data_IF_186984769005
#
_entry.id   IF_186984769005
#
_cell.length_a   1.000
_cell.length_b   1.000
_cell.length_c   1.000
_cell.angle_alpha   90.00
_cell.angle_beta   90.00
_cell.angle_gamma   90.00
#
_symmetry.space_group_name_H-M   'P 1'
#
loop_
_entity.id
_entity.type
_entity.pdbx_description
1 polymer ?
#
# COMPACT_ATOMS: atom_id res chain seq x y z
N UNK A 1 -13.40 -7.18 5.62
CA UNK A 1 -11.88 -6.60 5.87
C UNK A 1 -10.96 -7.25 4.52
N UNK A 2 -10.51 -6.52 4.23
CA UNK A 2 -9.14 -6.56 2.78
C UNK A 2 -8.28 -7.47 2.98
N UNK A 3 -8.10 -8.82 2.57
CA UNK A 3 -6.72 -9.72 2.98
C UNK A 3 -5.18 -8.49 2.08
N UNK A 4 -4.43 -8.69 2.48
CA UNK A 4 -3.42 -7.84 2.17
C UNK A 4 -1.95 -9.36 2.16
N UNK A 5 -1.98 -9.34 0.53
CA UNK A 5 -0.37 -9.91 1.03
C UNK A 5 0.75 -9.17 0.18
N UNK A 6 2.15 -9.58 0.67
CA UNK A 6 3.36 -8.80 -0.12
C UNK A 6 3.99 -9.62 -0.43
N UNK A 7 4.82 -9.24 -1.55
CA UNK A 7 6.00 -10.00 -2.06
C UNK A 7 6.75 -9.60 -1.71
N UNK A 8 7.97 -10.67 -2.05
CA UNK A 8 9.66 -10.40 -1.46
C UNK A 8 10.43 -9.59 -1.23
N UNK A 9 10.31 -9.02 -2.55
CA UNK A 9 10.49 -7.20 -2.69
C UNK A 9 9.99 -6.05 -2.07
N UNK A 10 8.90 -6.23 -1.98
CA UNK A 10 8.32 -5.57 -1.46
C UNK A 10 8.92 -5.09 0.41
N UNK A 11 8.76 -6.73 0.66
CA UNK A 11 9.30 -6.77 2.15
C UNK A 11 10.81 -6.27 2.30
N UNK A 12 11.93 -6.63 1.81
CA UNK A 12 12.75 -6.29 1.77
C UNK A 12 12.86 -4.45 1.49
N UNK A 13 12.43 -4.31 0.51
CA UNK A 13 12.71 -2.48 0.14
C UNK A 13 11.91 -1.62 1.66
N UNK A 14 10.78 -2.39 2.16
CA UNK A 14 10.18 -1.63 3.56
C UNK A 14 11.03 -2.19 4.46
N UNK A 15 11.39 -3.11 4.84
CA UNK A 15 12.51 -3.12 6.05
C UNK A 15 13.42 -2.46 5.81
N UNK A 16 13.94 -2.22 4.84
CA UNK A 16 14.99 -0.87 4.36
C UNK A 16 14.32 0.02 4.94
N UNK A 17 13.35 1.03 4.10
CA UNK A 17 12.80 2.26 4.76
C UNK A 17 12.68 2.51 5.76
N UNK A 18 11.84 1.59 6.51
CA UNK A 18 11.40 1.42 8.23
C UNK A 18 12.43 1.40 8.95
N UNK A 19 13.44 1.03 8.49
CA UNK A 19 14.55 0.62 9.53
C UNK A 19 15.33 2.38 9.85
N UNK A 20 15.16 3.44 8.63
CA UNK A 20 15.72 4.32 9.15
C UNK A 20 14.90 5.50 9.40
N UNK A 21 13.46 5.42 9.84
CA UNK A 21 12.62 6.02 10.12
C UNK A 21 11.30 5.43 10.96
N UNK A 22 11.40 5.09 12.37
CA UNK A 22 10.57 4.56 13.63
C UNK A 22 8.76 5.38 13.12
N UNK A 23 8.98 6.94 12.88
CA UNK A 23 7.71 7.50 12.69
C UNK A 23 6.98 7.22 11.77
N UNK A 24 7.97 6.45 10.11
CA UNK A 24 7.86 6.02 8.89
C UNK A 24 6.68 4.52 9.49
N UNK A 25 7.49 4.08 10.33
CA UNK A 25 6.75 2.59 10.50
C UNK A 25 5.32 2.55 11.21
N UNK A 26 5.22 3.53 12.05
CA UNK A 26 3.88 4.12 12.71
C UNK A 26 3.13 4.23 11.84
N UNK A 27 3.11 5.02 10.87
CA UNK A 27 2.20 5.68 9.83
C UNK A 27 1.98 4.27 8.91
N UNK A 28 3.13 3.93 8.67
CA UNK A 28 2.99 2.52 7.67
C UNK A 28 1.73 1.41 8.07
N UNK A 29 1.94 1.60 9.53
CA UNK A 29 1.02 0.18 10.02
C UNK A 29 -0.68 0.69 10.35
N UNK A 30 -0.74 2.27 10.51
CA UNK A 30 -1.98 3.20 10.55
C UNK A 30 -2.82 2.97 9.26
N UNK A 31 -1.96 3.23 7.86
CA UNK A 31 -2.23 3.10 7.06
C UNK A 31 -2.90 1.65 6.39
N UNK A 32 -2.00 0.71 6.54
CA UNK A 32 -2.97 -0.58 6.03
C UNK A 32 -3.67 -0.96 7.19
N UNK A 33 -3.44 -0.82 8.42
CA UNK A 33 -4.88 -0.79 8.76
C UNK A 33 -5.94 -0.45 8.49
N UNK A 34 -6.16 1.39 8.16
CA UNK A 34 -7.24 1.69 7.35
C UNK A 34 -7.35 1.00 5.98
N UNK A 35 -6.56 0.57 5.18
CA UNK A 35 -6.87 0.23 3.91
C UNK A 35 -7.09 -1.17 4.11
N UNK A 36 -7.24 -1.94 5.55
CA UNK A 36 -8.21 -3.28 5.00
C UNK A 36 -9.36 -2.96 5.68
N UNK A 37 -9.93 -2.23 6.34
CA UNK A 37 -11.02 -1.67 6.52
C UNK A 37 -11.60 -0.79 5.28
N UNK A 38 -11.03 0.16 4.79
CA UNK A 38 -11.78 0.69 3.40
C UNK A 38 -10.71 1.33 2.74
N UNK A 39 -10.17 0.46 1.45
CA UNK A 39 -9.27 0.49 0.87
C UNK A 39 -9.26 2.05 -0.06
N UNK A 40 -10.31 2.84 -0.02
CA UNK A 40 -10.77 4.11 -0.58
C UNK A 40 -10.87 4.94 0.32
N UNK A 41 -10.22 4.76 1.90
CA UNK A 41 -10.38 6.12 2.29
C UNK A 41 -9.84 7.27 2.33
N UNK A 42 -10.66 8.50 2.38
CA UNK A 42 -10.01 9.62 1.81
C UNK A 42 -8.32 9.83 2.92
N UNK A 43 -8.24 9.45 3.33
CA UNK A 43 -7.19 9.55 4.19
C UNK A 43 -5.74 8.62 3.19
N UNK A 44 -6.24 7.90 2.55
CA UNK A 44 -5.13 6.40 2.22
C UNK A 44 -5.08 7.65 0.89
N UNK A 45 -5.74 8.22 -0.31
CA UNK A 45 -5.62 9.47 -1.39
C UNK A 45 -5.44 8.48 -2.28
N UNK A 46 -6.40 7.12 -2.06
CA UNK A 46 -6.16 5.99 -3.11
C UNK A 46 -6.79 6.03 -4.70
N UNK A 47 -5.83 6.34 -5.88
CA UNK A 47 -6.19 6.50 -6.97
C UNK A 47 -5.54 5.35 -7.66
N UNK A 48 -5.95 5.18 -9.05
CA UNK A 48 -5.82 3.78 -9.91
C UNK A 48 -4.08 5.11 -10.74
N UNK A 49 -3.38 4.12 -10.95
CA UNK A 49 -2.26 4.66 -12.20
C UNK A 49 -2.74 4.98 -13.40
N UNK A 50 -2.10 5.52 -14.03
CA UNK A 50 -1.54 5.67 -15.79
C UNK A 50 -1.31 5.15 -16.92
N UNK A 51 -1.26 4.45 -17.39
CA UNK A 51 0.09 4.41 -18.69
C UNK A 51 0.54 2.65 -18.61
N UNK A 52 1.89 2.54 -18.54
CA UNK A 52 1.86 0.98 -18.42
C UNK A 52 1.90 0.53 -17.40
N UNK A 53 1.69 1.41 -15.76
CA UNK A 53 1.02 0.76 -14.52
C UNK A 53 -0.51 1.01 -15.05
N UNK A 54 -1.31 1.14 -15.29
CA UNK A 54 -2.99 1.29 -15.28
C UNK A 54 -3.62 0.10 -14.79
N UNK A 55 -2.82 -0.60 -14.38
CA UNK A 55 -3.98 -1.94 -13.21
C UNK A 55 -3.77 -1.77 -11.74
N UNK A 56 -2.64 -1.25 -11.74
CA UNK A 56 -1.96 -0.81 -10.25
C UNK A 56 -2.76 0.54 -9.68
N UNK A 57 -2.47 0.56 -8.69
CA UNK A 57 -3.19 1.70 -7.57
C UNK A 57 -2.18 2.21 -6.93
N UNK A 58 -1.99 3.56 -6.11
CA UNK A 58 -1.17 3.90 -5.38
C UNK A 58 -1.98 4.54 -4.13
N UNK A 59 -1.01 4.13 -3.22
CA UNK A 59 -2.02 4.26 -1.74
C UNK A 59 -0.88 5.50 -0.83
N UNK A 60 -1.17 6.29 -0.23
CA UNK A 60 -0.74 7.44 0.18
C UNK A 60 -0.41 7.21 1.67
N UNK A 61 0.89 6.72 2.16
CA UNK A 61 1.32 6.13 3.48
C UNK A 61 1.80 7.78 3.89
N UNK A 62 2.60 8.25 3.51
CA UNK A 62 2.78 9.34 4.30
C UNK A 62 3.14 10.88 2.87
N UNK A 63 3.48 11.81 3.34
CA UNK A 63 3.57 12.93 2.11
C UNK A 63 4.52 12.69 0.76
N UNK A 64 5.48 12.00 0.95
CA UNK A 64 6.61 11.84 0.44
C UNK A 64 6.51 9.88 -0.21
N UNK A 65 5.97 9.02 0.45
CA UNK A 65 5.84 7.82 0.82
C UNK A 65 4.67 7.39 0.00
N UNK A 66 4.48 6.57 -1.01
CA UNK A 66 3.49 6.01 -1.54
C UNK A 66 3.99 4.65 -1.43
N UNK A 67 2.90 3.53 -1.36
CA UNK A 67 2.35 2.33 -1.35
C UNK A 67 1.68 1.92 -3.22
N UNK A 68 2.54 1.05 -3.49
CA UNK A 68 1.70 0.42 -4.92
C UNK A 68 1.01 -0.86 -4.59
N UNK A 69 -0.37 -0.96 -4.88
CA UNK A 69 -1.18 -1.98 -4.67
C UNK A 69 -1.80 -2.98 -6.15
N UNK A 70 -2.10 -3.58 -6.31
CA UNK A 70 -2.84 -4.20 -6.93
C UNK A 70 -4.08 -5.12 -6.34
N UNK A 71 -5.39 -4.78 -7.22
CA UNK A 71 -6.35 -5.17 -6.78
C UNK A 71 -6.58 -6.20 -7.00
N UNK A 72 -6.34 -7.63 -6.70
CA UNK A 72 -6.48 -8.92 -7.38
C UNK A 72 -8.05 -9.41 -6.63
N UNK A 73 -9.01 -9.64 -7.21
CA UNK A 73 -10.26 -10.44 -7.21
C UNK A 73 -10.03 -11.57 -6.76
N UNK A 74 -10.85 -12.53 -5.50
CA UNK A 74 -10.53 -13.91 -5.09
C UNK A 74 -11.00 -14.86 -6.29
N UNK A 75 -10.54 -15.54 -7.23
CA UNK A 75 -10.31 -15.77 -8.26
C UNK A 75 -10.66 -15.34 -9.26
N UNK A 76 -10.09 -15.34 -10.41
CA UNK A 76 -10.42 -16.01 -11.36
C UNK A 76 -9.62 -16.77 -11.68
N UNK A 77 -9.86 -18.08 -11.93
CA UNK A 77 -9.76 -19.15 -12.41
C UNK A 77 -8.96 -18.99 -14.19
#
# INVERSE_FOLDING_TARGET
>A
MTEIAFTASFLKTLKRKLRKNPNLEKRFWERVDIFRHDPHDPRLKTHKLSGAMKDWWSVSVDYDVRVIVLFSEPNKA
#
